data_IF_342332121590
#
_entry.id   IF_342332121590
#
_cell.length_a   1.000
_cell.length_b   1.000
_cell.length_c   1.000
_cell.angle_alpha   90.00
_cell.angle_beta   90.00
_cell.angle_gamma   90.00
#
_symmetry.space_group_name_H-M   'P 1'
#
loop_
_entity.id
_entity.type
_entity.pdbx_description
1 polymer ?
#
# COMPACT_ATOMS: atom_id res chain seq x y z
N UNK A 1 13.39 -0.42 -3.25
CA UNK A 1 14.08 -0.88 -2.68
C UNK A 1 13.67 -2.07 -2.28
N UNK A 2 13.36 -2.76 -1.81
CA UNK A 2 12.96 -4.07 -1.39
C UNK A 2 13.04 -5.10 -2.79
N UNK A 3 12.68 -4.71 -3.03
CA UNK A 3 11.99 -5.47 -4.92
C UNK A 3 13.42 -5.28 -5.46
N UNK A 4 13.97 -4.56 -5.67
CA UNK A 4 15.40 -4.59 -6.23
C UNK A 4 16.70 -5.38 -5.36
N UNK A 5 16.26 -5.15 -3.99
CA UNK A 5 17.64 -5.96 -3.78
C UNK A 5 17.03 -7.29 -4.15
N UNK A 6 16.04 -7.87 -3.61
CA UNK A 6 15.82 -9.29 -3.97
C UNK A 6 15.99 -9.64 -5.46
N UNK A 7 16.23 -8.96 -6.12
CA UNK A 7 16.14 -9.62 -7.45
C UNK A 7 18.20 -9.52 -7.87
N UNK A 8 18.77 -8.73 -6.93
CA UNK A 8 20.13 -8.82 -6.64
C UNK A 8 20.98 -9.91 -5.99
N UNK A 9 19.59 -9.98 -4.75
CA UNK A 9 20.18 -11.20 -3.91
C UNK A 9 18.73 -12.14 -3.49
N UNK A 10 18.85 -13.05 -5.18
CA UNK A 10 17.66 -14.06 -5.05
C UNK A 10 17.50 -15.34 -4.11
N UNK A 11 16.18 -15.31 -3.51
CA UNK A 11 16.73 -16.33 -2.63
C UNK A 11 16.46 -15.65 -0.64
N UNK A 12 16.97 -14.18 -0.80
CA UNK A 12 17.22 -13.43 0.48
C UNK A 12 15.69 -13.58 1.51
N UNK A 13 14.68 -13.86 1.19
CA UNK A 13 13.72 -13.76 1.64
C UNK A 13 13.67 -15.45 2.26
N UNK A 14 14.08 -16.52 1.89
CA UNK A 14 14.70 -17.70 2.25
C UNK A 14 15.29 -17.78 3.83
N UNK A 15 14.74 -18.62 4.86
CA UNK A 15 14.82 -18.60 6.35
C UNK A 15 15.01 -19.70 6.85
N UNK A 16 15.55 -20.52 7.28
CA UNK A 16 16.02 -21.79 7.74
C UNK A 16 15.35 -22.08 8.90
N UNK A 17 14.13 -22.66 8.80
CA UNK A 17 13.57 -23.49 9.58
C UNK A 17 11.63 -23.87 9.29
N UNK A 18 11.06 -24.59 9.79
CA UNK A 18 9.80 -24.58 9.62
C UNK A 18 9.05 -23.26 8.96
N UNK A 19 7.87 -23.34 8.15
CA UNK A 19 7.63 -22.42 6.84
C UNK A 19 6.31 -21.71 7.72
N UNK A 20 6.39 -21.80 9.22
CA UNK A 20 5.20 -21.50 9.96
C UNK A 20 5.83 -20.91 11.19
N UNK A 21 7.20 -20.32 10.78
CA UNK A 21 8.09 -19.97 12.14
C UNK A 21 7.72 -18.34 12.31
N UNK A 22 7.06 -17.34 12.61
CA UNK A 22 6.82 -15.80 12.50
C UNK A 22 7.53 -15.28 13.04
N UNK A 23 8.70 -15.64 13.85
CA UNK A 23 9.71 -14.81 14.35
C UNK A 23 10.93 -14.73 12.92
N UNK A 24 11.16 -15.81 12.86
CA UNK A 24 12.09 -16.20 11.91
C UNK A 24 11.72 -15.17 10.67
N UNK A 25 10.41 -15.45 10.02
CA UNK A 25 9.49 -14.35 9.21
C UNK A 25 10.12 -12.95 9.27
N UNK A 26 9.73 -12.55 10.56
CA UNK A 26 9.82 -11.41 10.86
C UNK A 26 11.40 -10.80 10.74
N UNK A 27 12.16 -11.70 11.37
CA UNK A 27 13.65 -11.38 11.49
C UNK A 27 14.54 -11.60 9.94
N UNK A 28 14.11 -12.27 8.84
CA UNK A 28 14.11 -12.32 7.71
C UNK A 28 13.93 -10.84 6.60
N UNK A 29 12.67 -10.39 7.34
CA UNK A 29 12.05 -9.25 7.13
C UNK A 29 12.89 -7.67 6.85
N UNK A 30 12.97 -8.51 8.42
CA UNK A 30 13.89 -7.42 8.90
C UNK A 30 15.45 -6.68 8.53
N UNK A 31 15.96 -8.28 8.56
CA UNK A 31 17.49 -7.88 7.21
C UNK A 31 17.12 -7.58 6.19
N UNK A 32 16.20 -7.75 5.43
CA UNK A 32 16.45 -7.45 4.24
C UNK A 32 15.84 -5.87 3.79
N UNK A 33 15.18 -5.28 4.92
CA UNK A 33 14.82 -4.09 4.62
C UNK A 33 15.96 -3.40 5.39
N UNK A 34 16.42 -3.71 6.43
CA UNK A 34 17.75 -3.06 6.65
C UNK A 34 18.75 -2.88 5.59
N UNK A 35 19.12 -3.88 4.90
CA UNK A 35 20.41 -4.29 4.34
C UNK A 35 19.58 -3.44 2.69
N UNK A 36 18.89 -3.77 1.81
CA UNK A 36 18.28 -2.96 1.59
C UNK A 36 18.41 -1.15 1.14
N UNK A 37 17.70 -0.93 2.75
CA UNK A 37 17.76 0.39 3.05
C UNK A 37 19.60 1.22 3.03
N UNK A 38 20.76 0.45 3.64
CA UNK A 38 21.63 1.10 3.50
C UNK A 38 22.21 1.17 2.20
N UNK A 39 21.76 -0.04 1.10
CA UNK A 39 22.17 0.40 -0.55
C UNK A 39 21.49 1.64 -0.64
N UNK A 40 20.17 1.94 -0.56
CA UNK A 40 19.30 2.67 -1.36
C UNK A 40 20.42 4.17 -0.51
N UNK A 41 20.35 4.11 0.73
CA UNK A 41 21.09 4.92 0.99
C UNK A 41 22.83 5.75 0.55
N UNK A 42 23.20 4.62 0.43
CA UNK A 42 24.82 4.39 -0.06
C UNK A 42 25.21 4.23 -1.57
N UNK A 43 24.06 3.79 -2.06
CA UNK A 43 24.63 3.49 -3.83
C UNK A 43 23.57 4.76 -4.80
N UNK A 44 23.88 5.08 -5.49
CA UNK A 44 23.03 5.92 -6.38
C UNK A 44 22.62 5.33 -7.64
N UNK A 45 23.33 4.14 -8.00
CA UNK A 45 22.96 3.28 -9.24
C UNK A 45 21.58 2.24 -8.68
N UNK A 46 21.91 1.45 -7.14
CA UNK A 46 20.67 1.10 -6.46
C UNK A 46 19.26 2.04 -6.50
N UNK A 47 19.91 3.04 -6.21
CA UNK A 47 18.95 3.94 -5.67
C UNK A 47 17.88 4.40 -7.50
N UNK A 48 18.48 4.13 -8.05
CA UNK A 48 18.19 4.88 -9.25
C UNK A 48 17.07 3.91 -9.85
N UNK A 49 18.12 2.12 -10.01
CA UNK A 49 17.02 1.03 -10.06
C UNK A 49 15.62 0.85 -9.04
N UNK A 50 16.19 1.06 -8.00
CA UNK A 50 14.93 0.70 -6.65
C UNK A 50 13.97 1.93 -7.16
N UNK A 51 14.01 2.99 -7.72
CA UNK A 51 12.92 4.23 -8.66
C UNK A 51 12.21 3.13 -9.57
N UNK A 52 13.31 2.98 -10.55
CA UNK A 52 12.22 2.14 -11.85
C UNK A 52 11.71 0.69 -11.21
N UNK A 53 11.99 0.56 -10.35
CA UNK A 53 10.90 -0.77 -9.52
C UNK A 53 9.54 -0.24 -9.00
N UNK A 54 9.54 1.12 -8.40
CA UNK A 54 7.96 1.70 -8.17
C UNK A 54 7.12 1.80 -9.17
N UNK A 55 7.90 1.90 -10.74
CA UNK A 55 6.69 2.47 -11.88
C UNK A 55 6.60 0.76 -12.68
N UNK A 56 7.94 0.16 -12.45
CA UNK A 56 7.43 -1.38 -12.69
C UNK A 56 6.17 -2.14 -12.40
N UNK A 57 6.32 -1.98 -10.66
CA UNK A 57 5.18 -2.10 -9.78
C UNK A 57 3.55 -1.51 -10.15
N UNK A 58 3.99 -0.50 -10.84
CA UNK A 58 2.90 0.10 -11.16
C UNK A 58 2.29 -0.23 -12.48
N UNK A 59 3.17 -0.40 -13.14
CA UNK A 59 3.20 -0.93 -14.68
C UNK A 59 2.37 -2.24 -14.78
N UNK A 60 2.38 -3.13 -13.30
CA UNK A 60 2.18 -4.54 -13.45
C UNK A 60 3.45 -5.39 -13.87
N UNK A 61 4.29 -5.19 -14.08
CA UNK A 61 5.14 -6.02 -14.76
C UNK A 61 5.92 -7.40 -13.74
N UNK A 62 5.62 -8.71 -14.35
CA UNK A 62 5.30 -9.93 -13.77
C UNK A 62 6.14 -10.17 -12.74
N UNK A 63 7.62 -9.97 -13.04
CA UNK A 63 8.85 -9.98 -12.17
C UNK A 63 8.32 -9.49 -11.09
N UNK A 64 8.25 -8.16 -11.27
CA UNK A 64 8.22 -7.34 -9.80
C UNK A 64 6.69 -7.33 -9.28
N UNK A 65 5.97 -7.87 -9.70
CA UNK A 65 4.82 -8.47 -8.84
C UNK A 65 4.92 -9.70 -8.13
N UNK A 66 5.74 -10.78 -8.95
CA UNK A 66 5.75 -11.56 -7.86
C UNK A 66 6.82 -11.63 -6.88
N UNK A 67 7.71 -10.92 -7.01
CA UNK A 67 8.55 -10.43 -5.82
C UNK A 67 8.14 -9.92 -5.00
N UNK A 68 7.22 -8.82 -5.27
CA UNK A 68 6.16 -8.17 -4.47
C UNK A 68 5.56 -8.98 -3.45
N UNK A 69 4.80 -9.82 -4.16
CA UNK A 69 3.73 -10.76 -3.76
C UNK A 69 4.21 -11.85 -2.66
N UNK A 70 5.58 -12.10 -3.27
CA UNK A 70 6.67 -13.24 -1.80
C UNK A 70 6.77 -12.63 -0.79
N UNK A 71 6.73 -11.47 -0.54
CA UNK A 71 7.44 -10.19 0.55
C UNK A 71 6.12 -9.87 1.38
N UNK A 72 4.90 -10.13 1.19
CA UNK A 72 3.28 -9.80 1.25
C UNK A 72 3.11 -11.25 2.09
N UNK A 73 3.57 -12.17 1.68
CA UNK A 73 3.32 -13.46 1.93
C UNK A 73 3.80 -14.16 3.60
N UNK A 74 5.40 -13.66 2.76
CA UNK A 74 6.10 -13.62 3.84
C UNK A 74 5.96 -13.08 5.12
N UNK A 75 5.27 -11.81 4.81
CA UNK A 75 4.49 -11.16 6.00
C UNK A 75 3.91 -11.75 6.67
N UNK A 76 2.65 -12.41 6.08
CA UNK A 76 1.27 -12.85 6.46
C UNK A 76 1.64 -14.21 7.39
N UNK A 77 3.08 -15.14 6.89
CA UNK A 77 3.85 -15.98 7.93
C UNK A 77 3.17 -14.79 9.74
N UNK A 78 4.59 -14.24 9.72
CA UNK A 78 4.46 -13.07 10.85
C UNK A 78 3.08 -12.99 11.41
N UNK A 79 2.36 -12.02 10.78
CA UNK A 79 0.93 -11.83 11.11
C UNK A 79 0.18 -13.07 11.91
N UNK A 80 -0.49 -13.94 10.92
CA UNK A 80 -0.57 -15.25 11.34
C UNK A 80 -0.01 -16.33 12.76
N UNK A 81 0.93 -15.97 13.04
CA UNK A 81 1.86 -16.25 14.03
C UNK A 81 1.26 -15.29 15.26
N UNK A 82 1.22 -14.11 15.13
CA UNK A 82 0.77 -13.21 16.13
C UNK A 82 -0.96 -13.66 16.57
N UNK A 83 -1.57 -13.67 15.30
CA UNK A 83 -3.03 -14.20 15.35
C UNK A 83 -3.80 -14.99 15.92
N UNK A 84 -2.59 -16.26 16.16
CA UNK A 84 -2.62 -17.23 16.68
C UNK A 84 -2.45 -16.87 17.90
N UNK A 85 -1.68 -16.23 18.31
CA UNK A 85 -1.17 -16.46 19.64
C UNK A 85 -2.09 -15.80 20.36
N UNK A 86 -2.49 -14.16 20.13
CA UNK A 86 -3.89 -13.58 20.21
C UNK A 86 -5.44 -14.25 20.43
N UNK A 87 -5.22 -15.63 19.74
CA UNK A 87 -7.14 -16.16 19.66
C UNK A 87 -7.62 -15.49 18.89
N UNK A 88 -6.90 -14.59 17.74
CA UNK A 88 -7.99 -13.99 16.85
C UNK A 88 -8.22 -14.51 15.71
N UNK A 89 -9.54 -14.56 14.96
CA UNK A 89 -10.11 -15.28 14.23
C UNK A 89 -9.80 -14.69 13.03
N UNK A 90 -8.85 -14.43 12.36
CA UNK A 90 -8.01 -13.20 10.80
C UNK A 90 -7.62 -14.56 9.70
N UNK A 91 -8.75 -14.37 8.83
CA UNK A 91 -8.32 -15.41 8.21
C UNK A 91 -7.84 -14.68 6.75
N UNK A 92 -7.05 -15.39 6.13
CA UNK A 92 -6.82 -14.99 4.81
C UNK A 92 -7.02 -14.21 3.79
N UNK A 93 -8.53 -14.25 3.14
CA UNK A 93 -9.79 -14.23 2.99
C UNK A 93 -10.17 -11.88 2.95
N UNK A 94 -9.53 -12.41 4.49
CA UNK A 94 -9.34 -10.87 5.45
C UNK A 94 -8.92 -10.03 5.41
N UNK A 95 -7.79 -10.08 5.02
CA UNK A 95 -6.44 -9.43 4.23
C UNK A 95 -6.76 -8.82 3.42
N UNK A 96 -7.06 -8.03 3.04
CA UNK A 96 -8.00 -6.51 2.35
C UNK A 96 -6.62 -5.77 2.43
N UNK A 97 -5.29 -5.26 2.02
CA UNK A 97 -4.66 -4.60 1.96
C UNK A 97 -5.07 -3.37 0.93
N UNK A 98 -4.23 -2.18 0.77
CA UNK A 98 -5.10 -0.84 0.06
C UNK A 98 -4.66 -1.45 -1.84
N UNK A 99 -3.51 -1.87 -1.73
CA UNK A 99 -3.62 -2.49 -3.24
C UNK A 99 -4.57 -3.50 -4.07
N UNK A 100 -5.36 -4.07 -2.97
CA UNK A 100 -6.63 -4.87 -3.77
C UNK A 100 -7.84 -3.37 -4.00
N UNK A 101 -7.56 -1.98 -4.07
CA UNK A 101 -8.56 -1.54 -4.33
C UNK A 101 -7.50 -0.25 -5.73
N UNK A 102 -6.51 -1.12 -5.97
CA UNK A 102 -5.34 -0.01 -7.35
C UNK A 102 -6.69 -0.02 -8.48
N UNK A 103 -7.56 -1.02 -9.03
CA UNK A 103 -8.36 -0.98 -10.23
C UNK A 103 -9.42 -0.13 -10.14
N UNK A 104 -9.89 0.15 -8.78
CA UNK A 104 -10.79 0.83 -8.60
C UNK A 104 -10.96 2.80 -8.21
N UNK A 105 -8.83 2.85 -7.75
CA UNK A 105 -8.68 3.86 -7.96
C UNK A 105 -8.63 5.26 -8.56
N UNK A 106 -8.63 5.01 -10.11
CA UNK A 106 -8.83 5.76 -11.15
C UNK A 106 -10.47 6.14 -11.57
N UNK A 107 -11.57 4.92 -10.96
CA UNK A 107 -12.86 5.60 -11.30
C UNK A 107 -13.09 6.25 -10.15
N UNK A 108 -12.71 5.95 -9.13
CA UNK A 108 -13.09 6.94 -7.60
C UNK A 108 -12.75 8.31 -7.90
N UNK A 109 -11.92 8.07 -8.62
CA UNK A 109 -11.05 10.02 -8.38
C UNK A 109 -12.43 10.50 -9.50
N UNK A 110 -12.44 9.71 -10.74
CA UNK A 110 -13.30 10.17 -11.81
C UNK A 110 -14.98 10.79 -11.18
N UNK A 111 -15.32 9.86 -10.82
CA UNK A 111 -16.61 9.62 -10.21
C UNK A 111 -16.61 11.14 -8.99
N UNK A 112 -15.60 11.66 -8.28
CA UNK A 112 -15.76 12.61 -7.27
C UNK A 112 -15.33 13.67 -8.29
N UNK A 113 -14.70 13.86 -9.59
CA UNK A 113 -14.69 15.12 -10.06
C UNK A 113 -15.88 14.98 -10.73
N UNK A 114 -17.01 14.35 -11.40
CA UNK A 114 -17.95 14.39 -12.65
C UNK A 114 -19.06 14.54 -11.44
N UNK A 115 -18.99 14.16 -10.06
CA UNK A 115 -20.13 14.77 -9.21
C UNK A 115 -20.02 15.93 -8.69
N UNK A 116 -18.70 16.89 -8.49
CA UNK A 116 -18.54 17.89 -8.10
C UNK A 116 -17.68 18.08 -6.72
N UNK A 117 -17.79 16.54 -5.85
CA UNK A 117 -17.46 16.93 -4.78
C UNK A 117 -15.91 16.88 -4.79
N UNK A 118 -15.23 16.63 -5.57
CA UNK A 118 -13.51 16.67 -5.68
C UNK A 118 -13.25 17.55 -6.84
N UNK A 119 -12.43 18.78 -6.66
CA UNK A 119 -12.44 20.30 -7.61
C UNK A 119 -10.74 20.41 -7.49
N UNK A 120 -10.36 20.70 -9.01
CA UNK A 120 -8.71 20.75 -8.96
C UNK A 120 -8.39 21.64 -8.73
N UNK A 121 -7.41 21.72 -7.86
CA UNK A 121 -7.01 22.89 -7.12
C UNK A 121 -5.37 22.73 -6.84
N UNK A 122 -4.52 23.73 -7.51
CA UNK A 122 -3.25 24.01 -7.91
C UNK A 122 -2.41 22.66 -8.56
N UNK A 123 -3.25 21.87 -9.39
CA UNK A 123 -3.59 20.72 -10.48
C UNK A 123 -3.61 19.27 -9.85
N UNK A 124 -4.07 19.48 -8.33
CA UNK A 124 -3.87 18.31 -7.44
C UNK A 124 -6.03 18.40 -7.56
N UNK A 125 -6.13 16.70 -7.87
CA UNK A 125 -7.70 16.67 -7.28
C UNK A 125 -7.99 16.75 -5.97
N UNK A 126 -9.08 17.40 -5.28
CA UNK A 126 -9.03 17.87 -3.94
C UNK A 126 -10.21 17.97 -3.24
N UNK A 127 -10.87 17.54 -2.35
CA UNK A 127 -12.13 17.79 -1.32
C UNK A 127 -11.90 18.96 -0.25
N UNK A 128 -12.38 19.99 -0.78
CA UNK A 128 -12.85 21.19 0.62
C UNK A 128 -14.06 20.58 1.32
N UNK A 129 -13.95 21.11 2.81
CA UNK A 129 -15.03 20.96 4.12
C UNK A 129 -15.41 21.92 4.53
N UNK A 130 -16.37 22.80 4.53
CA UNK A 130 -16.74 23.75 5.42
C UNK A 130 -15.98 24.25 6.51
N UNK A 131 -15.99 22.81 7.26
CA UNK A 131 -15.44 22.78 8.82
C UNK A 131 -13.94 22.52 8.99
N UNK A 132 -13.39 21.97 8.22
CA UNK A 132 -12.28 21.89 8.40
C UNK A 132 -11.25 23.06 7.88
N UNK A 133 -10.37 23.55 8.45
CA UNK A 133 -10.28 25.24 8.40
C UNK A 133 -8.64 24.67 8.33
N UNK A 134 -7.36 25.36 8.40
CA UNK A 134 -6.34 24.89 8.35
C UNK A 134 -5.92 26.12 9.75
N UNK A 135 -4.48 26.69 9.86
CA UNK A 135 -4.35 27.47 11.19
C UNK A 135 -4.27 28.94 10.63
N UNK A 136 -4.44 29.20 9.02
CA UNK A 136 -4.86 30.57 8.68
C UNK A 136 -6.04 30.92 8.34
N UNK A 137 -6.93 29.88 8.61
CA UNK A 137 -8.47 30.08 8.62
C UNK A 137 -8.79 29.27 7.29
N UNK A 138 -7.76 29.41 5.73
CA UNK A 138 -8.47 28.17 5.30
C UNK A 138 -8.74 26.93 5.08
N UNK A 139 -9.74 26.53 3.94
CA UNK A 139 -9.53 25.30 4.00
C UNK A 139 -9.20 24.62 3.55
N UNK A 140 -8.67 23.11 4.41
CA UNK A 140 -7.64 22.37 3.88
C UNK A 140 -8.35 20.91 2.70
N UNK A 141 -7.44 21.08 2.07
CA UNK A 141 -7.36 20.55 0.62
C UNK A 141 -7.74 18.88 1.47
N UNK A 142 -8.12 17.71 1.31
CA UNK A 142 -8.26 16.25 1.44
C UNK A 142 -7.58 15.90 0.08
N UNK A 143 -6.38 15.77 -0.59
CA UNK A 143 -5.70 15.90 -1.78
C UNK A 143 -6.28 14.13 -2.20
N UNK A 144 -7.31 13.73 -3.40
CA UNK A 144 -7.28 12.38 -3.75
C UNK A 144 -6.59 12.06 -4.76
N UNK A 145 -6.07 13.43 -5.88
CA UNK A 145 -5.11 12.72 -6.94
C UNK A 145 -3.80 13.85 -6.93
N UNK A 146 -2.91 13.53 -7.14
CA UNK A 146 -1.24 14.84 -6.47
C UNK A 146 -1.83 15.02 -8.09
N UNK A 147 -0.69 16.45 -8.13
CA UNK A 147 -0.28 16.66 -9.58
C UNK A 147 0.10 16.06 -10.86
N UNK A 148 1.28 15.00 -10.19
CA UNK A 148 2.27 13.74 -10.80
C UNK A 148 1.53 12.52 -11.69
N UNK A 149 0.12 12.65 -10.78
CA UNK A 149 -0.85 11.52 -11.28
C UNK A 149 -1.05 10.55 -9.93
N UNK A 150 -0.18 10.47 -8.62
CA UNK A 150 -0.28 9.60 -7.92
C UNK A 150 -1.26 9.71 -6.58
N UNK A 151 -1.83 8.68 -6.17
CA UNK A 151 -3.41 8.59 -5.53
C UNK A 151 -2.34 9.07 -4.00
N UNK A 152 -3.71 9.65 -3.51
CA UNK A 152 -3.62 9.77 -2.12
C UNK A 152 -4.17 9.07 -0.82
N UNK A 153 -3.87 8.35 -0.01
CA UNK A 153 -4.24 7.55 0.91
C UNK A 153 -6.05 8.06 0.87
N UNK A 154 -6.80 9.15 0.96
CA UNK A 154 -7.79 9.43 0.72
C UNK A 154 -8.26 8.43 -1.05
N UNK A 155 -8.12 8.44 -2.02
CA UNK A 155 -8.45 7.89 -3.06
C UNK A 155 -8.45 6.35 -2.61
N UNK A 156 -7.39 5.19 -1.79
CA UNK A 156 -7.42 4.15 -1.33
C UNK A 156 -8.92 3.95 -0.58
N UNK A 157 -8.90 4.88 0.40
CA UNK A 157 -10.23 4.63 1.98
C UNK A 157 -11.31 4.84 0.96
N UNK A 158 -11.68 5.91 0.11
CA UNK A 158 -12.66 6.18 -0.43
C UNK A 158 -13.68 4.79 -1.76
N UNK A 159 -12.02 3.85 -2.56
CA UNK A 159 -12.53 2.84 -3.08
C UNK A 159 -12.94 1.81 -2.46
N UNK A 160 -11.91 1.84 -0.98
CA UNK A 160 -12.65 0.96 -0.04
C UNK A 160 -14.26 0.95 0.62
N UNK A 161 -14.50 2.29 0.84
CA UNK A 161 -15.87 2.21 1.66
C UNK A 161 -16.60 1.96 0.48
N UNK A 162 -16.44 2.36 -0.70
CA UNK A 162 -17.00 2.30 -1.84
C UNK A 162 -16.88 0.69 -2.47
N UNK A 163 -16.22 -0.25 -2.43
CA UNK A 163 -16.05 -1.46 -2.58
C UNK A 163 -17.14 -2.07 -1.17
N UNK A 164 -16.98 -1.58 -0.04
CA UNK A 164 -17.48 -2.48 1.39
C UNK A 164 -19.11 -2.29 1.06
N UNK A 165 -19.35 -0.95 0.65
CA UNK A 165 -20.66 -0.71 0.52
C UNK A 165 -21.59 -1.09 -0.76
N UNK A 166 -21.02 -0.76 -2.31
CA UNK A 166 -21.30 -1.87 -3.19
C UNK A 166 -20.86 -3.04 -3.53
N UNK A 167 -20.22 -3.58 -3.06
CA UNK A 167 -20.05 -5.19 -3.27
C UNK A 167 -20.37 -5.93 -1.98
N UNK A 168 -19.78 -5.45 -1.27
CA UNK A 168 -20.08 -6.26 0.59
C UNK A 168 -21.16 -6.54 0.83
N UNK A 169 -22.41 -5.17 0.44
CA UNK A 169 -23.50 -4.76 0.84
C UNK A 169 -23.25 -4.68 2.71
N UNK A 170 -22.22 -3.59 2.92
CA UNK A 170 -22.07 -3.32 4.38
C UNK A 170 -22.83 -2.40 4.74
N UNK A 171 -23.92 -2.72 6.01
CA UNK A 171 -25.18 -1.92 6.45
C UNK A 171 -24.41 -0.59 7.32
N UNK A 172 -23.13 -1.15 7.87
CA UNK A 172 -22.17 -0.49 8.64
C UNK A 172 -20.99 -1.30 8.67
N UNK A 173 -20.16 0.00 8.92
CA UNK A 173 -18.63 0.07 8.87
C UNK A 173 -17.91 0.38 10.13
N UNK A 174 -17.26 0.18 10.62
CA UNK A 174 -16.50 -0.16 11.83
C UNK A 174 -15.28 0.18 11.48
N UNK A 175 -14.10 1.79 11.54
CA UNK A 175 -12.63 2.00 11.95
C UNK A 175 -12.37 1.54 12.75
N UNK A 176 -11.24 0.86 13.18
CA UNK A 176 -10.79 0.49 14.76
C UNK A 176 -9.91 1.17 14.76
#
# INVERSE_FOLDING_TARGET
MLIQYLIEHPGALKHEGDAADGEAAMSTLNRVYKASRALFDSDEEFKARSRDRVVALQAGDPETLELWQGFVDESKIYFHSVFDKLDMEVRDPDIVGESGYNDMLEETCRILEETGVAVRSEGALCVFFDDVLGPDGNKVPLIVKKTNGGYGYAATDLSAIRDRVQNLKADTLLYV
#
